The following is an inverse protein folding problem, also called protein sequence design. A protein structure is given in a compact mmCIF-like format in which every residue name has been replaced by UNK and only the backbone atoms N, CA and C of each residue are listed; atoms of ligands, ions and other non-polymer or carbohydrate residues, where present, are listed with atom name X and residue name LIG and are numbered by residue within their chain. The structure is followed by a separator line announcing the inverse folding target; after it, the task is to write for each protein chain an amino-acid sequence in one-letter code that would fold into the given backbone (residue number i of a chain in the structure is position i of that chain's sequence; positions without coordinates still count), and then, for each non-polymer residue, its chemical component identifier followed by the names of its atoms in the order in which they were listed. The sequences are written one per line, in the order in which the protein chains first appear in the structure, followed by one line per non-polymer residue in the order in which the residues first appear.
data_IF_027629877172
#
_entry.id   IF_027629877172
#
_cell.length_a   1.000
_cell.length_b   1.000
_cell.length_c   1.000
_cell.angle_alpha   90.00
_cell.angle_beta   90.00
_cell.angle_gamma   90.00
#
_symmetry.space_group_name_H-M   'P 1'
#
loop_
_entity.id
_entity.type
_entity.pdbx_description
1 polymer ?
#
# COMPACT_ATOMS: atom_id res chain seq x y z
N UNK A 1 -4.78 -13.79 -8.52
CA UNK A 1 -4.27 -14.76 -9.55
C UNK A 1 -4.16 -15.67 -8.81
N UNK A 2 -4.39 -16.79 -9.45
CA UNK A 2 -4.89 -18.08 -8.66
C UNK A 2 -3.29 -18.54 -9.58
N UNK A 3 -3.14 -20.62 -8.87
CA UNK A 3 -1.80 -20.99 -8.60
C UNK A 3 -2.10 -22.00 -10.23
N UNK A 4 -0.85 -21.85 -11.23
CA UNK A 4 -0.83 -22.50 -12.63
C UNK A 4 -0.55 -23.84 -12.22
N UNK A 5 -1.49 -24.67 -12.96
CA UNK A 5 -1.54 -26.29 -12.70
C UNK A 5 -1.45 -26.31 -14.61
N UNK A 6 -0.17 -27.41 -14.02
CA UNK A 6 -0.15 -27.76 -15.51
C UNK A 6 -0.51 -29.27 -16.11
N UNK A 7 -0.63 -29.54 -14.54
CA UNK A 7 -1.53 -30.69 -15.24
C UNK A 7 -1.68 -31.77 -14.06
N UNK A 8 -2.60 -32.47 -14.00
CA UNK A 8 -3.21 -33.28 -12.62
C UNK A 8 -2.93 -35.28 -13.12
N UNK A 9 -2.72 -35.94 -12.13
CA UNK A 9 -2.90 -37.25 -12.20
C UNK A 9 -3.36 -38.14 -10.53
N UNK A 10 -3.32 -38.97 -11.05
CA UNK A 10 -4.08 -40.08 -9.33
C UNK A 10 -2.42 -40.02 -8.45
N UNK A 11 -2.79 -39.48 -6.64
CA UNK A 11 -2.01 -39.93 -6.03
C UNK A 11 -2.11 -40.93 -5.57
N UNK A 12 -1.16 -42.01 -5.51
CA UNK A 12 -1.23 -43.47 -5.33
C UNK A 12 -0.73 -43.58 -3.85
N UNK A 13 -0.92 -44.42 -3.08
CA UNK A 13 -0.09 -45.00 -1.32
C UNK A 13 0.67 -46.22 -1.39
N UNK A 14 1.14 -46.08 -1.23
CA UNK A 14 2.62 -47.50 -0.63
C UNK A 14 2.04 -48.47 -1.17
N UNK A 15 0.87 -48.76 -1.26
CA UNK A 15 0.31 -50.27 -1.74
C UNK A 15 -0.86 -50.16 -2.90
N UNK A 16 -0.44 -49.05 -3.97
CA UNK A 16 -0.84 -48.83 -5.22
C UNK A 16 -2.20 -48.20 -5.01
N UNK A 17 -2.73 -48.15 -3.92
CA UNK A 17 -4.45 -47.37 -3.79
C UNK A 17 -4.45 -46.01 -4.32
N UNK A 18 -5.46 -45.44 -4.34
CA UNK A 18 -5.85 -43.84 -5.17
C UNK A 18 -6.29 -43.85 -3.73
N UNK A 19 -5.44 -42.15 -3.48
CA UNK A 19 -5.57 -41.44 -2.11
C UNK A 19 -5.96 -39.88 -2.90
N UNK A 20 -6.19 -39.67 -3.85
CA UNK A 20 -6.71 -38.33 -3.89
C UNK A 20 -6.07 -37.75 -5.40
N UNK A 21 -5.88 -36.62 -6.10
CA UNK A 21 -5.90 -35.85 -6.89
C UNK A 21 -4.04 -35.48 -6.93
N UNK A 22 -3.31 -35.30 -7.51
CA UNK A 22 -2.17 -34.73 -7.56
C UNK A 22 -2.39 -33.84 -8.33
N UNK A 23 -1.69 -33.05 -8.37
CA UNK A 23 -1.36 -31.43 -9.55
C UNK A 23 0.01 -31.44 -9.61
N UNK A 24 0.26 -30.83 -10.89
CA UNK A 24 2.02 -30.36 -10.91
C UNK A 24 1.85 -29.05 -11.38
N UNK A 25 2.34 -28.42 -9.74
CA UNK A 25 2.35 -26.87 -9.89
C UNK A 25 3.27 -26.07 -10.75
N UNK A 26 3.50 -24.91 -11.29
CA UNK A 26 4.61 -24.62 -11.81
C UNK A 26 4.91 -22.90 -10.65
N UNK A 27 6.13 -23.17 -10.35
CA UNK A 27 6.85 -21.88 -9.90
C UNK A 27 6.56 -20.61 -10.63
N UNK A 28 5.84 -19.45 -9.92
CA UNK A 28 5.53 -18.24 -10.66
C UNK A 28 6.87 -17.71 -10.71
N UNK A 29 8.30 -17.60 -10.22
CA UNK A 29 9.49 -17.14 -9.45
C UNK A 29 10.29 -18.21 -10.40
N UNK A 30 10.64 -19.24 -10.05
CA UNK A 30 12.14 -20.19 -10.67
C UNK A 30 11.77 -21.03 -11.41
N UNK A 31 10.28 -21.33 -12.49
CA UNK A 31 9.39 -22.29 -13.25
C UNK A 31 10.01 -23.46 -12.89
N UNK A 32 10.05 -23.96 -11.46
CA UNK A 32 10.05 -25.33 -11.06
C UNK A 32 8.64 -25.65 -10.82
N UNK A 33 8.65 -27.63 -11.32
CA UNK A 33 7.82 -27.92 -11.22
C UNK A 33 7.68 -28.48 -10.08
N UNK A 34 6.81 -28.91 -9.44
CA UNK A 34 6.43 -29.91 -8.25
C UNK A 34 5.09 -30.53 -8.27
N UNK A 35 4.88 -32.11 -7.64
CA UNK A 35 3.65 -32.33 -7.56
C UNK A 35 3.14 -31.61 -5.87
N UNK A 36 1.61 -31.76 -5.66
CA UNK A 36 1.50 -31.88 -4.54
C UNK A 36 -0.20 -31.65 -4.58
N UNK A 37 -1.15 -31.85 -3.74
CA UNK A 37 -2.43 -32.12 -4.01
C UNK A 37 -2.93 -31.06 -4.09
N UNK A 38 -4.45 -31.34 -5.42
CA UNK A 38 -5.01 -30.48 -6.21
C UNK A 38 -5.41 -28.99 -4.80
N UNK A 39 -6.04 -29.64 -3.31
CA UNK A 39 -6.22 -28.58 -3.08
C UNK A 39 -5.28 -27.38 -2.28
N UNK A 40 -4.28 -27.82 -2.66
CA UNK A 40 -3.08 -26.68 -2.33
C UNK A 40 -3.11 -25.77 -2.97
N UNK A 41 -3.33 -24.72 -2.99
CA UNK A 41 -3.67 -23.38 -4.05
C UNK A 41 -1.93 -22.50 -3.48
N UNK A 42 -0.80 -23.82 -3.96
CA UNK A 42 0.39 -23.23 -4.01
C UNK A 42 1.01 -22.34 -5.05
N UNK A 43 1.28 -21.44 -5.34
CA UNK A 43 2.25 -21.22 -6.12
C UNK A 43 3.33 -20.54 -6.18
N UNK A 44 4.21 -20.87 -5.75
CA UNK A 44 5.82 -21.17 -5.20
C UNK A 44 6.18 -22.41 -4.46
N UNK A 45 7.29 -23.01 -4.73
CA UNK A 45 7.73 -24.32 -4.58
C UNK A 45 8.68 -23.76 -3.48
N UNK A 46 9.05 -23.02 -3.09
CA UNK A 46 9.35 -22.41 -1.39
C UNK A 46 9.16 -21.65 -1.07
N UNK A 47 9.85 -21.13 0.05
CA UNK A 47 9.58 -19.92 0.77
C UNK A 47 10.66 -19.06 1.00
N UNK A 48 11.87 -19.03 0.24
CA UNK A 48 12.96 -18.36 -0.59
C UNK A 48 12.30 -17.82 -2.04
N UNK A 49 11.53 -18.65 -3.02
CA UNK A 49 10.46 -17.87 -4.02
C UNK A 49 9.60 -17.34 -3.57
N UNK A 50 8.61 -17.20 -2.26
CA UNK A 50 7.50 -16.65 -1.99
C UNK A 50 8.41 -15.08 -1.44
N UNK A 51 9.25 -15.36 -0.83
CA UNK A 51 10.33 -14.03 -0.62
C UNK A 51 10.95 -13.35 -1.65
N UNK A 52 11.38 -13.99 -2.27
CA UNK A 52 11.44 -13.19 -3.92
C UNK A 52 10.43 -12.75 -4.42
N UNK A 53 9.26 -13.75 -4.44
CA UNK A 53 7.89 -12.64 -5.11
C UNK A 53 7.74 -11.55 -4.07
N UNK A 54 7.32 -11.82 -3.14
CA UNK A 54 7.55 -10.23 -1.94
C UNK A 54 8.43 -9.34 -2.57
N UNK A 55 9.48 -9.60 -2.77
CA UNK A 55 10.54 -8.63 -2.92
C UNK A 55 10.20 -7.91 -4.26
N UNK A 56 9.51 -8.47 -5.40
CA UNK A 56 9.48 -8.10 -6.66
C UNK A 56 8.34 -7.17 -6.81
N UNK A 57 7.02 -7.89 -6.10
CA UNK A 57 6.11 -6.48 -5.45
C UNK A 57 6.99 -6.05 -4.90
N UNK A 58 7.20 -4.52 -5.22
CA UNK A 58 7.26 -3.33 -4.00
C UNK A 58 6.44 -3.80 -3.20
N UNK A 59 6.88 -4.02 -2.42
CA UNK A 59 5.77 -4.40 -1.04
C UNK A 59 6.13 -3.52 0.00
N UNK A 60 6.86 -2.74 -0.30
CA UNK A 60 6.75 -1.23 0.47
C UNK A 60 5.40 -0.43 -0.36
N UNK A 61 4.09 -0.19 0.40
CA UNK A 61 3.12 0.52 -0.59
C UNK A 61 3.69 1.68 -1.50
N UNK A 62 3.28 1.86 -2.64
CA UNK A 62 3.64 3.28 -2.62
C UNK A 62 3.58 4.33 -2.17
N UNK A 63 2.44 4.19 -0.86
CA UNK A 63 2.40 5.54 -0.02
C UNK A 63 3.35 5.62 0.94
N UNK A 64 4.53 4.30 1.58
CA UNK A 64 6.10 4.44 2.44
C UNK A 64 6.62 5.00 1.44
N UNK A 65 6.70 4.63 0.00
CA UNK A 65 8.00 5.22 -0.54
C UNK A 65 7.88 6.89 -0.72
N UNK A 66 6.35 7.38 -0.73
CA UNK A 66 6.23 8.98 -0.87
C UNK A 66 6.70 9.56 0.64
N UNK A 67 6.03 8.65 1.83
CA UNK A 67 6.00 9.40 3.26
C UNK A 67 7.63 9.13 3.36
N UNK A 68 8.73 8.60 3.14
CA UNK A 68 9.62 8.57 3.42
C UNK A 68 10.76 9.36 2.34
N UNK A 69 10.59 9.62 1.26
CA UNK A 69 10.63 10.90 0.28
C UNK A 69 11.26 12.14 1.25
N UNK A 70 12.10 12.46 0.38
CA UNK A 70 12.77 14.17 0.89
C UNK A 70 11.17 15.18 0.87
N UNK A 71 10.82 15.59 -0.34
CA UNK A 71 10.05 16.15 -0.65
C UNK A 71 8.63 15.98 0.47
N UNK A 72 8.18 14.69 0.65
CA UNK A 72 7.06 14.78 1.50
C UNK A 72 7.08 15.51 3.03
N UNK A 73 8.62 15.38 3.54
CA UNK A 73 9.33 15.68 4.64
C UNK A 73 9.17 17.45 4.46
N UNK A 74 9.74 17.85 3.19
CA UNK A 74 9.82 19.47 3.21
C UNK A 74 7.92 19.98 2.86
N UNK A 75 7.13 19.19 2.46
CA UNK A 75 5.76 19.65 2.42
C UNK A 75 5.28 19.61 3.36
N UNK A 76 5.41 18.34 4.45
CA UNK A 76 4.39 18.55 6.08
C UNK A 76 5.48 19.22 6.63
N UNK A 77 6.80 20.12 6.78
CA UNK A 77 7.44 21.06 7.45
C UNK A 77 6.68 22.48 7.16
N UNK A 78 6.72 22.18 6.05
CA UNK A 78 5.87 23.86 4.93
C UNK A 78 4.36 24.22 5.79
N UNK A 79 3.83 22.82 5.90
CA UNK A 79 2.40 23.00 6.29
C UNK A 79 2.61 23.33 8.07
N UNK A 80 3.00 22.93 8.48
CA UNK A 80 3.68 22.97 10.18
C UNK A 80 4.10 24.22 10.55
N UNK A 81 4.60 24.60 9.60
CA UNK A 81 5.15 26.26 9.56
C UNK A 81 4.10 27.07 9.53
N UNK A 82 3.13 27.36 8.41
CA UNK A 82 2.22 28.12 8.14
C UNK A 82 1.51 27.77 8.89
N UNK A 83 0.69 26.84 9.49
CA UNK A 83 0.02 26.74 10.56
C UNK A 83 0.45 26.92 11.94
N UNK A 84 1.33 27.19 12.28
CA UNK A 84 2.13 27.69 13.40
C UNK A 84 2.38 26.49 14.25
N UNK A 85 2.17 25.12 13.50
CA UNK A 85 2.35 24.10 14.64
C UNK A 85 0.98 23.82 15.59
N UNK A 86 -0.24 24.48 14.87
CA UNK A 86 -1.35 24.65 15.24
C UNK A 86 -2.06 23.37 14.93
N UNK A 87 -3.11 22.80 15.35
CA UNK A 87 -4.36 21.82 14.58
C UNK A 87 -5.45 22.40 13.67
N UNK A 88 -5.50 22.15 13.02
CA UNK A 88 -6.81 23.54 12.01
C UNK A 88 -7.76 23.26 12.60
N UNK A 89 -8.25 22.02 13.47
CA UNK A 89 -9.81 21.37 14.03
C UNK A 89 -10.24 22.38 15.87
N UNK A 90 -9.12 21.73 15.91
CA UNK A 90 -9.48 21.73 17.69
C UNK A 90 -8.18 23.32 18.17
N UNK A 91 -7.67 23.71 17.27
CA UNK A 91 -6.62 24.78 17.47
C UNK A 91 -5.40 24.66 18.85
N UNK A 92 -5.31 23.45 19.44
CA UNK A 92 -4.23 22.63 20.02
C UNK A 92 -3.10 23.24 19.83
N UNK A 93 -2.13 23.79 19.99
CA UNK A 93 -0.74 24.36 19.47
C UNK A 93 0.37 22.51 20.22
N UNK A 94 0.76 22.36 18.83
CA UNK A 94 2.35 21.37 19.75
C UNK A 94 1.56 19.97 19.97
N UNK A 95 2.55 19.03 20.20
CA UNK A 95 1.90 17.52 20.33
C UNK A 95 2.51 16.80 19.42
N UNK A 96 1.97 15.73 19.28
CA UNK A 96 1.90 15.06 17.97
C UNK A 96 0.83 15.25 16.50
N UNK A 97 1.24 16.22 15.60
CA UNK A 97 0.85 16.15 14.63
C UNK A 97 0.86 15.59 13.48
N UNK A 98 -0.24 15.56 12.28
CA UNK A 98 0.05 15.09 11.31
C UNK A 98 -0.51 15.78 10.26
N UNK A 99 0.12 16.20 8.94
CA UNK A 99 -0.21 16.93 7.68
C UNK A 99 -1.05 16.05 7.10
N UNK A 100 -2.35 16.21 6.81
CA UNK A 100 -3.20 15.04 5.54
C UNK A 100 -3.26 16.13 4.29
N UNK A 101 -3.84 15.46 3.51
CA UNK A 101 -4.14 16.34 2.18
C UNK A 101 -5.69 16.37 2.40
N UNK A 102 -5.74 17.38 2.08
CA UNK A 102 -7.25 18.56 1.86
C UNK A 102 -7.21 19.52 0.96
N UNK A 103 -8.63 20.07 0.28
CA UNK A 103 -9.92 19.18 0.54
C UNK A 103 -9.88 17.52 -0.01
N UNK A 104 -8.85 17.28 -1.32
CA UNK A 104 -9.12 16.23 -1.82
C UNK A 104 -8.17 15.31 -0.55
N UNK A 105 -8.47 13.75 -0.78
CA UNK A 105 -7.46 12.92 0.01
C UNK A 105 -6.11 12.18 -1.06
N UNK A 106 -5.56 12.31 -0.19
CA UNK A 106 -4.27 11.24 -0.98
C UNK A 106 -4.72 9.95 -1.63
N UNK A 107 -5.72 9.21 -0.94
CA UNK A 107 -6.17 8.56 -1.58
C UNK A 107 -6.81 8.99 -3.11
N UNK A 108 -7.31 9.99 -2.93
CA UNK A 108 -8.26 10.15 -4.36
C UNK A 108 -7.36 11.13 -5.10
N UNK A 109 -6.14 12.03 -4.40
CA UNK A 109 -4.98 12.67 -5.58
C UNK A 109 -4.43 11.10 -6.31
N UNK A 110 -3.48 10.28 -5.36
CA UNK A 110 -3.07 9.01 -6.33
C UNK A 110 -4.17 8.38 -7.35
N UNK A 111 -5.08 8.09 -7.25
CA UNK A 111 -6.43 8.13 -8.49
C UNK A 111 -6.56 8.85 -9.80
N UNK A 112 -6.65 10.07 -9.34
CA UNK A 112 -7.02 10.82 -9.87
C UNK A 112 -5.79 11.43 -10.98
N UNK A 113 -5.14 11.57 -10.36
CA UNK A 113 -3.49 11.57 -11.31
C UNK A 113 -2.73 10.12 -11.88
N UNK A 114 -3.58 9.05 -11.46
CA UNK A 114 -2.99 7.84 -11.71
C UNK A 114 -1.60 7.57 -11.50
N UNK A 115 -1.17 8.07 -10.43
CA UNK A 115 0.49 8.11 -9.90
C UNK A 115 0.04 6.73 -9.31
N UNK A 116 1.45 5.59 -9.84
CA UNK A 116 1.76 4.81 -9.57
C UNK A 116 3.41 4.04 -9.01
N UNK A 117 3.90 5.13 -9.58
CA UNK A 117 5.06 5.31 -8.91
C UNK A 117 5.73 6.78 -8.09
N UNK A 118 6.78 6.57 -7.23
CA UNK A 118 7.68 7.83 -6.33
C UNK A 118 7.22 8.59 -7.19
N UNK A 119 8.09 8.93 -8.64
CA UNK A 119 8.58 9.71 -9.70
C UNK A 119 7.05 10.38 -10.59
N UNK A 120 5.98 9.63 -10.70
CA UNK A 120 4.73 10.47 -10.64
C UNK A 120 4.26 11.03 -9.23
N UNK A 121 4.41 10.91 -8.06
CA UNK A 121 4.06 11.44 -7.09
C UNK A 121 5.01 12.88 -6.70
N UNK A 122 6.23 12.80 -7.68
CA UNK A 122 7.42 13.93 -7.07
C UNK A 122 6.81 15.18 -8.23
N UNK A 123 6.23 14.26 -9.42
CA UNK A 123 5.90 15.32 -10.53
C UNK A 123 4.35 15.51 -10.35
N UNK A 124 3.85 14.97 -9.27
CA UNK A 124 2.06 15.94 -9.36
C UNK A 124 2.40 17.51 -8.56
N UNK A 125 2.11 18.34 -9.45
CA UNK A 125 2.17 19.63 -8.37
C UNK A 125 1.08 20.10 -7.70
N UNK A 126 -0.78 19.12 -7.95
CA UNK A 126 -1.36 19.41 -7.19
C UNK A 126 -1.28 18.76 -5.36
N UNK A 127 -0.55 17.73 -5.72
CA UNK A 127 -0.05 16.53 -4.43
C UNK A 127 1.06 17.39 -3.57
N UNK A 128 1.27 18.43 -3.67
CA UNK A 128 2.72 18.86 -3.23
C UNK A 128 2.33 20.64 -2.59
N UNK A 129 1.03 21.37 -2.86
CA UNK A 129 0.55 22.64 -3.01
C UNK A 129 0.20 22.57 -1.62
N UNK A 130 0.98 23.70 -0.86
CA UNK A 130 0.61 23.60 0.52
C UNK A 130 -0.27 23.75 0.88
N UNK A 131 -1.22 24.15 0.78
CA UNK A 131 -2.85 24.87 0.55
C UNK A 131 -3.43 23.35 0.15
N UNK A 132 -3.22 22.40 -0.18
CA UNK A 132 -3.70 21.10 -0.43
C UNK A 132 -3.37 20.35 1.11
N UNK A 133 -2.83 20.79 2.21
CA UNK A 133 -2.10 20.10 3.39
C UNK A 133 -2.94 21.33 4.21
N UNK A 134 -3.00 20.27 5.63
CA UNK A 134 -4.24 20.56 6.86
C UNK A 134 -3.46 20.32 8.29
N UNK A 135 -2.50 21.04 8.97
CA UNK A 135 -2.06 20.33 9.88
C UNK A 135 -3.30 19.83 11.31
N UNK A 136 -3.23 18.61 11.34
CA UNK A 136 -4.03 17.79 12.73
C UNK A 136 -3.32 17.50 13.84
N UNK A 137 -3.86 17.65 14.44
CA UNK A 137 -3.70 16.21 16.25
C UNK A 137 -4.10 15.03 16.00
N UNK A 138 -3.88 14.32 16.55
CA UNK A 138 -3.45 12.52 15.96
C UNK A 138 -4.78 12.31 16.81
N UNK A 139 -5.96 13.13 17.25
CA UNK A 139 -6.97 12.94 17.81
C UNK A 139 -7.91 13.35 16.97
N UNK A 140 -7.95 14.32 16.47
CA UNK A 140 -8.57 15.21 15.13
C UNK A 140 -8.69 14.37 13.77
N UNK A 141 -7.13 13.89 13.15
CA UNK A 141 -6.53 13.57 12.05
C UNK A 141 -7.66 11.77 12.03
N UNK A 142 -7.32 11.49 13.54
CA UNK A 142 -8.21 9.92 13.23
C UNK A 142 -9.85 10.24 13.61
N UNK A 143 -10.21 11.14 14.50
CA UNK A 143 -12.18 10.85 13.91
C UNK A 143 -12.65 11.65 12.34
N UNK A 144 -11.49 11.86 11.92
CA UNK A 144 -11.91 12.61 10.37
C UNK A 144 -11.20 12.32 9.37
N UNK A 145 -11.08 10.36 9.52
CA UNK A 145 -10.55 9.62 8.17
C UNK A 145 -11.63 9.24 7.75
N UNK A 146 -12.61 9.56 7.59
CA UNK A 146 -14.18 9.44 6.74
C UNK A 146 -14.68 10.28 6.71
N UNK A 147 -14.98 11.36 7.55
CA UNK A 147 -15.64 12.37 7.07
C UNK A 147 -14.85 13.72 7.40
N UNK A 148 -14.23 14.43 6.26
CA UNK A 148 -13.54 15.37 6.42
C UNK A 148 -14.17 16.86 6.74
N UNK A 149 -14.35 17.56 7.71
CA UNK A 149 -15.07 18.42 7.82
C UNK A 149 -14.19 19.55 7.34
N UNK A 150 -15.24 20.54 6.40
CA UNK A 150 -14.62 21.40 5.89
C UNK A 150 -14.46 22.27 6.86
N UNK A 151 -13.08 23.35 6.92
CA UNK A 151 -12.71 24.37 7.42
C UNK A 151 -13.29 25.83 6.68
N UNK A 152 -13.93 25.95 7.49
CA UNK A 152 -14.95 27.21 6.98
C UNK A 152 -14.10 28.42 6.99
N UNK A 153 -12.62 28.37 7.73
CA UNK A 153 -11.47 29.86 7.43
C UNK A 153 -11.21 30.23 6.53
N UNK A 154 -11.23 29.72 5.05
CA UNK A 154 -10.93 29.70 4.00
C UNK A 154 -12.02 30.62 2.56
N UNK A 155 -13.08 30.66 2.96
CA UNK A 155 -13.98 31.55 2.49
C UNK A 155 -14.04 33.09 2.46
#
# INVERSE_FOLDING_TARGET
MEATIVKTKEGLNGKGGVVGTLALFECAICKIHWWDGLSQNRRFCSQGCYTKYKGRDNLIPLRRHIYNSQRWRDWRSAIFERDNFTCQLCEKRGGYLEADHYPISFSVLLKKYNIKSLEDSLNCEEMWQIDNGRTLCKDCHNKNKQGRPVIEKFL
#
